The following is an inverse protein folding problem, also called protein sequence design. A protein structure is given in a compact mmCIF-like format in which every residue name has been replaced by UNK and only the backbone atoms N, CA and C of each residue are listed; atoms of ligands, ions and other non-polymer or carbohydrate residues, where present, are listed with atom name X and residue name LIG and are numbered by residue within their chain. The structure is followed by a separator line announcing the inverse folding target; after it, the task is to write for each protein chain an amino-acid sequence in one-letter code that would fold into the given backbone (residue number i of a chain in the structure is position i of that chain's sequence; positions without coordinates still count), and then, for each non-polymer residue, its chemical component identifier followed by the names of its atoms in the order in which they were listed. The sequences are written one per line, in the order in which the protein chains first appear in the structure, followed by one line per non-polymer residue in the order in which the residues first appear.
data_IF_897064873015
#
_entry.id   IF_897064873015
#
_cell.length_a   1.000
_cell.length_b   1.000
_cell.length_c   1.000
_cell.angle_alpha   90.00
_cell.angle_beta   90.00
_cell.angle_gamma   90.00
#
_symmetry.space_group_name_H-M   'P 1'
#
loop_
_entity.id
_entity.type
_entity.pdbx_description
1 polymer ?
#
# COMPACT_ATOMS: atom_id res chain seq x y z
N UNK A 1 -27.36 3.40 -39.35
CA UNK A 1 -27.31 3.80 -37.63
C UNK A 1 -26.22 3.74 -37.51
N UNK A 2 -25.36 5.07 -36.88
CA UNK A 2 -23.99 5.35 -36.25
C UNK A 2 -24.12 4.47 -34.77
N UNK A 3 -23.89 3.26 -35.16
CA UNK A 3 -23.93 2.74 -33.93
C UNK A 3 -22.47 3.37 -32.95
N UNK A 4 -21.65 3.51 -33.44
CA UNK A 4 -20.72 4.00 -32.80
C UNK A 4 -21.30 5.79 -31.58
N UNK A 5 -22.22 5.73 -31.93
CA UNK A 5 -22.68 6.75 -30.85
C UNK A 5 -23.13 6.23 -29.68
N UNK A 6 -23.24 4.78 -29.42
CA UNK A 6 -23.23 4.65 -28.38
C UNK A 6 -22.33 5.12 -27.54
N UNK A 7 -23.07 6.10 -26.57
CA UNK A 7 -22.38 6.44 -24.92
C UNK A 7 -21.81 5.72 -24.29
N UNK A 8 -21.24 4.63 -24.50
CA UNK A 8 -20.27 3.92 -23.92
C UNK A 8 -19.11 4.20 -23.82
N UNK A 9 -18.83 4.22 -22.32
CA UNK A 9 -18.06 4.46 -21.68
C UNK A 9 -17.07 3.67 -22.57
N UNK A 10 -16.02 3.82 -22.36
CA UNK A 10 -14.37 3.09 -22.46
C UNK A 10 -14.35 3.14 -20.93
N UNK A 11 -13.66 1.49 -20.75
CA UNK A 11 -13.36 1.03 -19.13
C UNK A 11 -11.99 1.98 -18.48
N UNK A 12 -12.45 2.55 -17.82
CA UNK A 12 -11.53 3.49 -16.61
C UNK A 12 -11.30 3.47 -15.52
N UNK A 13 -10.23 3.61 -15.11
CA UNK A 13 -9.98 3.14 -13.49
C UNK A 13 -8.92 4.52 -13.39
N UNK A 14 -9.21 5.03 -12.19
CA UNK A 14 -8.06 5.94 -12.15
C UNK A 14 -7.58 6.16 -10.44
N UNK A 15 -6.86 6.53 -9.95
CA UNK A 15 -6.38 6.19 -8.54
C UNK A 15 -5.48 7.65 -8.43
N UNK A 16 -5.86 8.07 -7.35
CA UNK A 16 -5.84 9.87 -7.11
C UNK A 16 -5.17 9.46 -5.33
N UNK A 17 -4.19 9.92 -4.92
CA UNK A 17 -3.43 9.74 -4.16
C UNK A 17 -3.89 11.47 -3.23
N UNK A 18 -4.14 11.49 -1.86
CA UNK A 18 -4.30 12.65 -1.39
C UNK A 18 -3.01 13.17 -0.34
N UNK A 19 -1.80 12.28 -0.61
CA UNK A 19 -0.81 13.37 -0.25
C UNK A 19 0.52 12.24 -0.86
N UNK A 20 1.34 12.98 -2.02
CA UNK A 20 1.63 12.60 -2.73
C UNK A 20 3.08 11.56 -2.97
N UNK A 21 3.99 12.17 -1.94
CA UNK A 21 4.97 11.06 -2.05
C UNK A 21 6.15 10.91 -0.81
N UNK A 22 5.73 11.54 0.44
CA UNK A 22 6.67 12.02 1.63
C UNK A 22 6.30 11.83 3.04
N UNK A 23 5.44 10.45 3.39
CA UNK A 23 5.21 10.29 4.73
C UNK A 23 6.32 10.07 5.78
N UNK A 24 6.78 10.51 6.53
CA UNK A 24 7.72 10.83 7.53
C UNK A 24 7.13 10.79 9.54
N UNK A 25 7.68 9.53 9.68
CA UNK A 25 6.94 9.63 10.98
C UNK A 25 8.23 9.31 12.19
N UNK A 26 8.34 9.76 13.64
CA UNK A 26 9.49 9.63 14.27
C UNK A 26 8.86 8.53 15.20
N UNK A 27 9.43 6.92 15.03
CA UNK A 27 9.21 6.31 15.66
C UNK A 27 10.11 6.25 17.08
N UNK A 28 9.16 6.45 18.00
CA UNK A 28 10.62 5.89 19.34
C UNK A 28 10.85 4.67 19.91
N UNK A 29 12.15 4.39 20.19
CA UNK A 29 12.56 3.08 20.46
C UNK A 29 11.40 1.75 21.08
N UNK A 30 11.68 1.29 20.56
CA UNK A 30 10.67 0.19 20.87
C UNK A 30 9.08 -0.16 21.12
N UNK A 31 8.45 0.98 20.55
CA UNK A 31 7.13 1.75 20.38
C UNK A 31 7.02 1.15 19.08
N UNK A 32 5.29 1.37 19.11
CA UNK A 32 5.22 1.16 17.14
C UNK A 32 4.51 3.02 16.81
N UNK A 33 5.67 3.05 15.74
CA UNK A 33 5.03 3.97 15.12
C UNK A 33 4.09 3.88 13.80
N UNK A 34 3.36 4.76 13.29
CA UNK A 34 2.43 4.74 12.22
C UNK A 34 2.61 5.44 11.24
N UNK A 35 2.32 5.45 9.62
CA UNK A 35 2.12 6.27 8.45
C UNK A 35 0.72 5.89 7.88
N UNK A 36 0.10 6.87 7.72
CA UNK A 36 -0.97 6.81 7.20
C UNK A 36 -1.20 7.74 6.10
N UNK A 37 -1.97 7.34 4.80
CA UNK A 37 -2.59 8.08 3.75
C UNK A 37 -3.51 7.59 3.26
N UNK A 38 -4.50 8.51 3.07
CA UNK A 38 -5.53 7.89 1.84
C UNK A 38 -5.54 8.21 0.77
N UNK A 39 -6.12 7.02 -0.29
CA UNK A 39 -6.07 7.25 -1.50
C UNK A 39 -7.74 7.22 -2.23
N UNK A 40 -7.53 7.03 -3.23
CA UNK A 40 -9.50 7.69 -3.88
C UNK A 40 -8.96 6.22 -4.94
N UNK A 41 -10.02 5.55 -5.51
CA UNK A 41 -10.35 5.04 -6.90
C UNK A 41 -11.74 5.00 -7.50
N UNK A 42 -11.65 5.93 -8.44
CA UNK A 42 -12.90 5.91 -9.46
C UNK A 42 -12.77 4.60 -10.90
N UNK A 43 -13.60 3.89 -10.49
CA UNK A 43 -13.65 2.47 -11.81
C UNK A 43 -14.88 3.22 -12.32
N UNK A 44 -15.00 2.85 -13.73
CA UNK A 44 -16.24 3.06 -14.54
C UNK A 44 -16.07 2.11 -15.94
N UNK A 45 -17.11 0.92 -16.01
CA UNK A 45 -16.99 0.36 -16.92
C UNK A 45 -16.33 -0.93 -17.09
N UNK A 46 -16.22 -1.52 -15.92
CA UNK A 46 -14.90 -2.31 -15.92
C UNK A 46 -15.45 -3.55 -15.24
N UNK A 47 -14.79 -4.57 -15.56
CA UNK A 47 -15.20 -5.81 -14.82
C UNK A 47 -14.23 -6.17 -13.64
N UNK A 48 -14.92 -4.80 -12.51
CA UNK A 48 -14.09 -4.80 -11.49
C UNK A 48 -12.89 -4.73 -11.38
N UNK A 49 -11.73 -4.39 -10.41
CA UNK A 49 -10.36 -4.02 -10.65
C UNK A 49 -9.54 -4.78 -9.43
N UNK A 50 -8.21 -4.61 -9.24
CA UNK A 50 -7.02 -4.85 -8.27
C UNK A 50 -6.58 -4.12 -8.06
N UNK A 51 -6.25 -3.75 -6.61
CA UNK A 51 -5.35 -2.86 -5.84
C UNK A 51 -3.42 -3.89 -6.09
N UNK A 52 -2.54 -3.34 -6.35
CA UNK A 52 -1.54 -4.10 -6.06
C UNK A 52 -0.24 -2.86 -5.45
N UNK A 53 0.07 -3.44 -4.14
CA UNK A 53 1.35 -3.17 -3.15
C UNK A 53 2.50 -3.58 -3.49
N UNK A 54 3.37 -2.88 -4.04
CA UNK A 54 4.92 -3.35 -3.98
C UNK A 54 6.10 -2.47 -3.57
N UNK A 55 7.08 -3.24 -3.35
CA UNK A 55 8.32 -2.42 -3.22
C UNK A 55 8.38 -1.73 -4.54
N UNK A 56 9.17 -0.47 -5.18
CA UNK A 56 9.48 0.02 -5.84
C UNK A 56 10.88 -0.85 -6.44
N UNK A 57 11.30 -0.75 -7.73
CA UNK A 57 12.89 -1.72 -8.25
C UNK A 57 13.94 -0.57 -7.59
N UNK A 58 14.48 -1.65 -7.26
CA UNK A 58 15.73 -1.33 -6.44
C UNK A 58 15.15 -1.16 -4.80
N UNK A 59 14.51 -1.55 -4.22
CA UNK A 59 13.70 -1.85 -2.81
C UNK A 59 13.51 -3.04 -2.76
N UNK A 60 13.48 -3.68 -1.45
CA UNK A 60 12.95 -4.83 -1.32
C UNK A 60 11.85 -4.44 -0.12
N UNK A 61 11.56 -5.68 0.80
CA UNK A 61 10.54 -5.92 1.30
C UNK A 61 10.73 -5.49 2.71
N UNK A 62 11.76 -4.87 2.85
CA UNK A 62 12.81 -4.30 4.26
C UNK A 62 12.56 -3.04 3.84
N UNK A 63 12.44 -2.06 5.25
CA UNK A 63 13.39 -0.65 5.17
C UNK A 63 14.65 -0.81 5.53
N UNK A 64 15.72 0.14 5.28
CA UNK A 64 16.83 0.35 5.04
C UNK A 64 16.81 1.72 5.75
N UNK A 65 18.09 1.84 6.54
CA UNK A 65 18.66 2.88 6.94
C UNK A 65 19.40 3.55 6.08
N UNK A 66 19.18 4.39 5.88
CA UNK A 66 20.08 5.50 5.00
C UNK A 66 21.33 5.64 5.28
N UNK A 67 21.83 6.08 7.28
CA UNK A 67 23.51 6.25 7.10
C UNK A 67 24.06 4.94 7.64
N UNK A 68 23.30 4.11 8.47
CA UNK A 68 23.44 2.96 8.90
C UNK A 68 23.75 1.37 8.31
N UNK A 69 22.81 1.25 7.28
CA UNK A 69 22.57 0.19 6.80
C UNK A 69 21.67 -0.66 7.08
N UNK A 70 21.23 -0.58 8.07
CA UNK A 70 20.57 -1.52 9.16
C UNK A 70 18.71 -2.01 8.22
N UNK A 71 18.90 -2.82 8.25
CA UNK A 71 17.40 -3.04 7.93
C UNK A 71 16.24 -3.70 8.93
N UNK A 72 14.84 -3.28 8.45
CA UNK A 72 13.72 -3.21 9.39
C UNK A 72 12.94 -4.31 8.17
N UNK A 73 12.72 -5.65 8.98
CA UNK A 73 12.04 -6.58 8.31
C UNK A 73 10.43 -6.55 8.21
N UNK A 74 9.99 -7.47 7.60
CA UNK A 74 8.49 -7.42 7.19
C UNK A 74 7.59 -8.30 8.65
N UNK A 75 6.76 -8.01 8.23
CA UNK A 75 6.13 -8.95 10.00
C UNK A 75 5.41 -10.20 9.75
N UNK A 76 5.20 -10.43 8.56
CA UNK A 76 4.68 -11.63 7.70
C UNK A 76 3.44 -11.27 7.18
N UNK A 77 2.47 -12.16 7.57
CA UNK A 77 1.19 -12.03 6.43
C UNK A 77 -0.23 -11.62 8.07
N UNK A 78 -1.04 -10.52 7.97
CA UNK A 78 -2.19 -10.59 8.67
C UNK A 78 -1.78 -10.26 10.36
N UNK A 79 -0.49 -9.62 10.47
CA UNK A 79 -0.73 -9.49 12.01
C UNK A 79 -1.00 -8.39 12.91
N UNK A 80 -1.17 -8.69 13.72
CA UNK A 80 -1.72 -7.32 14.68
C UNK A 80 -0.48 -6.59 15.25
N UNK A 81 -0.87 -5.30 15.55
CA UNK A 81 0.45 -4.68 16.66
C UNK A 81 0.73 -5.13 17.36
N UNK A 82 0.22 -5.95 18.14
CA UNK A 82 0.45 -6.47 19.34
C UNK A 82 1.12 -7.80 19.13
N UNK A 83 1.50 -8.33 18.46
CA UNK A 83 2.14 -9.00 18.18
C UNK A 83 3.72 -9.11 17.01
N UNK A 84 3.91 -7.35 16.76
CA UNK A 84 5.02 -6.90 16.00
C UNK A 84 6.44 -7.02 17.31
N UNK A 85 7.29 -8.18 16.33
CA UNK A 85 8.33 -8.57 16.81
C UNK A 85 9.22 -7.32 17.09
N UNK A 86 10.13 -6.96 17.36
CA UNK A 86 11.38 -6.31 17.44
C UNK A 86 11.95 -6.04 16.35
N UNK A 87 11.89 -4.64 15.13
CA UNK A 87 12.61 -4.56 14.47
C UNK A 87 11.79 -5.15 12.86
N UNK A 88 10.40 -4.60 12.63
CA UNK A 88 9.39 -5.40 11.72
C UNK A 88 8.83 -4.44 11.58
N UNK A 89 8.18 -4.23 10.47
CA UNK A 89 7.24 -3.18 9.57
C UNK A 89 6.01 -4.18 8.93
N UNK A 90 5.04 -3.13 8.25
CA UNK A 90 4.35 -3.80 7.31
C UNK A 90 3.24 -2.86 6.97
N UNK A 91 2.65 -2.88 6.15
CA UNK A 91 1.23 -2.30 5.16
C UNK A 91 -0.04 -2.96 6.06
N UNK A 92 -0.95 -1.84 5.98
CA UNK A 92 -2.50 -2.39 6.21
C UNK A 92 -3.32 -1.68 4.68
N UNK A 93 -3.93 -2.12 4.15
CA UNK A 93 -4.98 -1.43 3.03
C UNK A 93 -6.26 -1.75 3.20
N UNK A 94 -6.58 -0.80 3.38
CA UNK A 94 -8.50 -1.15 3.60
C UNK A 94 -9.21 -0.14 3.04
N UNK A 95 -10.39 -0.01 2.83
CA UNK A 95 -11.79 0.23 2.27
C UNK A 95 -11.83 1.33 3.28
N UNK A 96 -12.36 2.66 2.81
CA UNK A 96 -12.70 3.85 4.26
C UNK A 96 -14.29 3.70 3.80
N UNK A 97 -15.22 3.23 4.63
CA UNK A 97 -16.73 3.56 4.79
C UNK A 97 -16.98 4.57 4.67
N UNK A 98 -18.34 5.01 4.43
CA UNK A 98 -18.93 6.06 4.65
C UNK A 98 -18.94 6.68 5.75
N UNK A 99 -19.65 6.06 6.66
CA UNK A 99 -19.09 6.54 8.18
C UNK A 99 -17.84 6.99 8.70
N UNK A 100 -17.14 6.77 8.11
CA UNK A 100 -15.15 6.48 9.22
C UNK A 100 -15.08 7.26 8.02
N UNK A 101 -13.43 8.19 8.67
CA UNK A 101 -12.64 8.79 8.11
C UNK A 101 -11.60 7.57 7.80
N UNK A 102 -11.31 7.94 8.95
CA UNK A 102 -9.83 6.84 9.03
C UNK A 102 -9.69 5.69 10.09
N UNK A 103 -9.26 4.79 9.50
CA UNK A 103 -9.34 3.09 10.74
C UNK A 103 -8.27 3.38 11.16
N UNK A 104 -8.83 2.99 13.19
CA UNK A 104 -8.20 3.02 13.74
C UNK A 104 -6.94 2.24 13.75
N UNK A 105 -5.45 2.44 13.78
CA UNK A 105 -3.94 1.90 13.27
C UNK A 105 -3.47 0.85 14.16
N UNK A 106 -4.35 0.84 15.13
CA UNK A 106 -4.43 -0.21 15.95
C UNK A 106 -4.58 -1.21 16.25
N UNK A 107 -5.87 -1.08 15.58
CA UNK A 107 -7.13 -2.17 15.55
C UNK A 107 -6.48 -2.98 14.03
N UNK A 108 -5.87 -2.38 12.88
CA UNK A 108 -5.29 -3.34 11.62
C UNK A 108 -4.72 -4.33 11.90
N UNK A 109 -4.58 -5.18 11.03
CA UNK A 109 -3.48 -6.23 10.26
C UNK A 109 -2.34 -6.03 9.62
N UNK A 110 -1.55 -6.20 9.76
CA UNK A 110 -0.57 -5.86 8.69
C UNK A 110 0.30 -6.82 7.61
N UNK A 111 0.81 -6.82 6.94
CA UNK A 111 1.43 -7.66 5.90
C UNK A 111 2.54 -7.18 5.48
N UNK A 112 3.71 -8.00 4.85
CA UNK A 112 5.06 -7.40 4.78
C UNK A 112 4.56 -6.68 3.34
N UNK A 113 5.47 -6.00 2.94
CA UNK A 113 5.28 -5.90 1.43
C UNK A 113 5.72 -6.28 0.64
N UNK A 114 4.85 -6.75 -0.35
CA UNK A 114 5.97 -7.39 -1.49
C UNK A 114 6.76 -7.03 -2.10
N UNK A 115 8.14 -7.87 -2.74
CA UNK A 115 8.61 -7.50 -3.38
C UNK A 115 8.26 -7.06 -5.11
N UNK A 116 9.59 -6.23 -5.70
CA UNK A 116 8.84 -5.91 -7.18
C UNK A 116 8.73 -6.88 -7.93
N UNK A 117 7.51 -7.96 -7.79
CA UNK A 117 7.43 -9.00 -9.31
C UNK A 117 5.87 -8.82 -9.20
N UNK A 118 5.43 -9.44 -10.77
CA UNK A 118 4.14 -9.03 -11.36
C UNK A 118 3.63 -10.49 -10.68
N UNK A 119 3.92 -11.29 -10.26
CA UNK A 119 3.65 -12.75 -9.77
C UNK A 119 2.69 -12.20 -8.46
N UNK A 120 3.57 -11.44 -7.55
CA UNK A 120 2.50 -10.75 -6.40
C UNK A 120 0.55 -10.57 -6.64
N UNK A 121 0.48 -10.96 -5.11
CA UNK A 121 -1.03 -11.21 -5.21
C UNK A 121 -1.77 -10.05 -4.90
N UNK A 122 -3.34 -9.78 -5.84
CA UNK A 122 -3.81 -7.99 -5.24
C UNK A 122 -3.59 -7.70 -3.64
N UNK A 123 -3.43 -6.80 -3.32
CA UNK A 123 -3.84 -6.43 -1.82
C UNK A 123 -5.15 -6.33 -1.98
N UNK A 124 -6.09 -5.90 -3.00
CA UNK A 124 -7.47 -6.09 -2.82
C UNK A 124 -7.86 -5.87 -3.66
N UNK A 125 -9.06 -6.49 -4.09
CA UNK A 125 -10.15 -6.82 -5.04
C UNK A 125 -11.27 -6.22 -5.23
N UNK A 126 -11.97 -5.73 -6.03
CA UNK A 126 -13.16 -5.44 -6.10
C UNK A 126 -14.10 -6.11 -7.64
N UNK A 127 -15.52 -6.74 -7.34
CA UNK A 127 -16.10 -6.92 -7.94
C UNK A 127 -16.89 -5.86 -8.95
N UNK A 128 -16.74 -4.37 -8.45
CA UNK A 128 -17.82 -3.48 -8.97
C UNK A 128 -17.36 -2.99 -10.28
N UNK A 129 -18.51 -2.82 -11.03
CA UNK A 129 -18.04 -2.53 -12.49
C UNK A 129 -18.14 -1.18 -12.49
N UNK A 130 -18.92 0.20 -11.36
CA UNK A 130 -18.57 1.39 -11.44
C UNK A 130 -18.66 1.27 -9.73
N UNK A 131 -17.38 2.12 -9.34
CA UNK A 131 -17.61 2.81 -8.20
C UNK A 131 -16.33 3.74 -7.70
N UNK A 132 -17.00 4.64 -7.17
CA UNK A 132 -15.68 5.57 -6.35
C UNK A 132 -15.60 5.14 -5.20
N UNK A 133 -14.03 5.10 -4.05
CA UNK A 133 -14.37 4.61 -3.15
C UNK A 133 -12.66 4.98 -2.65
N UNK A 134 -12.96 5.38 -1.14
CA UNK A 134 -11.46 5.83 -0.60
C UNK A 134 -10.87 4.70 0.27
N UNK A 135 -9.78 4.42 -0.27
CA UNK A 135 -8.93 3.67 1.11
C UNK A 135 -8.24 4.42 1.68
N UNK A 136 -7.68 3.59 2.82
CA UNK A 136 -6.40 3.89 3.75
C UNK A 136 -5.56 3.16 3.09
N UNK A 137 -4.29 3.35 3.25
CA UNK A 137 -3.28 2.56 3.47
C UNK A 137 -2.09 3.19 4.97
N UNK A 138 -1.74 2.40 5.58
CA UNK A 138 -1.20 2.64 6.73
C UNK A 138 -0.20 1.97 7.05
N UNK A 139 0.98 2.21 6.95
CA UNK A 139 2.14 1.70 7.46
C UNK A 139 2.33 1.55 9.08
N UNK A 140 3.16 0.54 9.56
CA UNK A 140 3.36 0.63 10.65
C UNK A 140 4.84 -0.40 10.79
N UNK A 141 5.38 0.25 12.07
CA UNK A 141 7.16 -0.43 12.02
C UNK A 141 7.12 -0.07 13.85
N UNK A 142 7.93 -1.16 14.26
CA UNK A 142 8.25 -1.52 15.37
C UNK A 142 10.22 -1.45 15.39
N UNK A 143 10.44 -0.61 16.08
CA UNK A 143 11.95 -0.47 15.71
C UNK A 143 12.73 -0.61 16.88
N UNK A 144 14.16 -1.23 17.62
CA UNK A 144 14.29 -1.94 19.08
C UNK A 144 15.10 -0.74 18.99
N UNK A 145 15.51 -0.47 20.92
CA UNK A 145 16.90 0.45 20.84
C UNK A 145 18.19 -0.43 20.03
N UNK A 146 18.05 -1.55 20.12
CA UNK A 146 19.26 -2.27 19.65
C UNK A 146 19.92 -2.09 17.89
N UNK A 147 19.03 -1.19 17.28
CA UNK A 147 18.52 -0.53 16.49
C UNK A 147 19.44 1.35 16.36
N UNK A 148 20.38 1.31 15.49
CA UNK A 148 20.98 2.94 15.38
C UNK A 148 19.56 3.76 15.05
N UNK A 149 20.22 5.33 15.67
CA UNK A 149 19.17 5.83 15.34
C UNK A 149 19.27 6.25 13.99
N UNK A 150 18.48 6.00 12.84
CA UNK A 150 18.52 6.34 11.76
C UNK A 150 16.83 7.00 10.81
N UNK A 151 16.96 7.42 9.24
CA UNK A 151 16.28 7.28 8.69
C UNK A 151 15.73 5.76 7.99
N UNK A 152 15.40 4.73 8.33
CA UNK A 152 14.59 4.02 7.96
C UNK A 152 13.50 4.04 7.00
N UNK A 153 14.05 3.79 5.73
CA UNK A 153 13.21 4.05 4.51
C UNK A 153 12.93 3.18 3.62
N UNK A 154 11.84 3.24 2.34
CA UNK A 154 11.11 2.61 1.49
C UNK A 154 10.63 3.05 0.18
N UNK A 155 10.55 2.73 -0.79
CA UNK A 155 9.83 3.00 -1.38
C UNK A 155 8.58 1.84 -2.49
N UNK A 156 7.85 2.23 -2.47
CA UNK A 156 6.04 1.55 -2.66
C UNK A 156 5.73 1.89 -4.09
N UNK A 157 5.37 1.04 -4.71
CA UNK A 157 4.34 1.57 -5.81
C UNK A 157 2.75 0.85 -5.58
N UNK A 158 2.12 1.74 -5.74
CA UNK A 158 0.32 1.53 -5.32
C UNK A 158 -0.05 1.74 -6.94
N UNK A 159 -0.75 0.32 -7.78
CA UNK A 159 -1.38 0.18 -8.98
C UNK A 159 -2.67 -0.30 -8.83
N UNK A 160 -3.36 -0.03 -9.95
CA UNK A 160 -4.73 -0.60 -10.29
C UNK A 160 -4.69 -0.93 -11.47
N UNK A 161 -5.24 -1.87 -11.96
CA UNK A 161 -5.76 -2.97 -12.71
C UNK A 161 -7.29 -3.42 -13.12
N UNK A 162 -7.51 -2.93 -14.43
CA UNK A 162 -9.10 -3.36 -14.01
C UNK A 162 -9.28 -5.22 -14.50
N UNK A 163 -10.07 -5.43 -14.11
CA UNK A 163 -10.98 -6.57 -13.70
C UNK A 163 -10.12 -7.56 -12.92
N UNK A 164 -11.61 -8.20 -12.25
CA UNK A 164 -11.43 -8.51 -11.06
C UNK A 164 -10.51 -10.01 -11.13
N UNK A 165 -10.49 -10.59 -12.75
CA UNK A 165 -9.72 -11.93 -12.71
C UNK A 165 -8.51 -12.24 -12.16
N UNK A 166 -7.80 -12.71 -11.72
CA UNK A 166 -6.23 -12.93 -11.21
C UNK A 166 -5.85 -13.71 -13.00
N UNK A 167 -5.50 -13.77 -13.67
CA UNK A 167 -4.31 -14.25 -14.87
C UNK A 167 -3.51 -15.15 -14.74
N UNK A 168 -4.03 -16.32 -15.25
CA UNK A 168 -2.38 -17.34 -14.81
C UNK A 168 -1.02 -17.03 -14.80
N UNK A 169 -0.80 -16.12 -15.91
CA UNK A 169 0.50 -16.04 -16.43
C UNK A 169 0.86 -15.05 -15.66
N UNK A 170 0.04 -14.35 -14.76
CA UNK A 170 0.58 -12.74 -13.78
C UNK A 170 0.49 -11.67 -14.82
N UNK A 171 0.03 -11.59 -16.05
CA UNK A 171 0.15 -10.32 -16.96
C UNK A 171 -1.12 -9.45 -16.55
N UNK A 172 -0.30 -8.48 -16.13
CA UNK A 172 -1.58 -7.25 -15.90
C UNK A 172 -1.35 -6.36 -16.94
N UNK A 173 -2.25 -5.47 -16.79
CA UNK A 173 -2.36 -4.26 -17.73
C UNK A 173 -2.63 -3.24 -16.98
N UNK A 174 -1.58 -2.53 -16.69
CA UNK A 174 -1.94 -1.64 -15.57
C UNK A 174 -2.31 0.18 -16.31
N UNK A 175 -2.98 0.19 -15.53
CA UNK A 175 -3.81 1.48 -16.03
C UNK A 175 -3.51 3.03 -15.55
N UNK A 176 -3.35 2.69 -14.14
CA UNK A 176 -2.71 3.52 -13.36
C UNK A 176 -1.94 3.26 -11.87
N UNK A 177 -0.56 3.49 -11.59
CA UNK A 177 0.77 3.55 -11.00
C UNK A 177 0.35 4.84 -10.46
N UNK A 178 1.08 4.50 -9.13
CA UNK A 178 1.49 5.97 -8.18
C UNK A 178 2.57 5.59 -7.42
N UNK A 179 3.91 5.83 -7.28
CA UNK A 179 5.08 6.16 -6.13
C UNK A 179 4.58 6.59 -5.25
N UNK A 180 4.94 6.07 -3.96
CA UNK A 180 4.97 6.60 -2.45
C UNK A 180 6.49 6.46 -2.32
N UNK A 181 6.30 7.01 -1.44
CA UNK A 181 7.69 7.10 -0.08
C UNK A 181 7.68 7.04 1.05
N UNK A 182 8.26 6.32 1.59
CA UNK A 182 7.62 6.17 3.19
C UNK A 182 8.93 6.13 4.38
N UNK A 183 9.24 7.30 4.91
CA UNK A 183 10.48 7.52 5.45
C UNK A 183 9.70 7.27 7.13
N UNK A 184 10.43 6.16 7.97
CA UNK A 184 10.36 6.36 9.03
C UNK A 184 11.86 6.56 10.51
N UNK A 185 11.57 7.66 10.97
CA UNK A 185 12.49 7.96 11.51
C UNK A 185 12.80 7.63 12.79
N UNK A 186 13.64 6.86 13.30
CA UNK A 186 13.57 5.95 14.89
C UNK A 186 14.13 7.17 15.77
N UNK A 187 14.77 7.36 16.72
CA UNK A 187 15.00 7.93 18.15
C UNK A 187 15.28 6.98 18.79
N UNK A 188 16.54 6.94 18.99
CA UNK A 188 17.14 6.25 19.87
C UNK A 188 17.00 6.38 21.75
#
# INVERSE_FOLDING_TARGET
APIGSDSSTAPSITLTLSDTVKSQEVVQANEIGYISNNFNIEASNVDGYKIFLQAAAGYTSALHGATYGEKISGVGKQVPTSSFGNNQWGYSLNPITSSETTPDPTSLLYSTVPDNSFSNMPAYISISTEETKDFNLTFAAKISDDKPSDHYETQVILSTVAGANITANGFRNISTMQEMTSTICANA
#
